data_IF_027126497711
#
_entry.id   IF_027126497711
#
_cell.length_a   1.000
_cell.length_b   1.000
_cell.length_c   1.000
_cell.angle_alpha   90.00
_cell.angle_beta   90.00
_cell.angle_gamma   90.00
#
_symmetry.space_group_name_H-M   'P 1'
#
loop_
_entity.id
_entity.type
_entity.pdbx_description
1 polymer ?
#
# COMPACT_ATOMS: atom_id res chain seq x y z
N UNK A 1 8.07 -5.94 10.59
CA UNK A 1 7.65 -4.35 10.18
C UNK A 1 7.87 -3.66 11.81
N UNK A 2 8.80 -3.05 11.88
CA UNK A 2 9.24 -2.39 13.41
C UNK A 2 9.04 -0.85 12.97
N UNK A 3 7.78 -0.30 13.82
CA UNK A 3 7.53 0.97 13.51
C UNK A 3 8.80 2.11 14.30
N UNK A 4 9.43 2.57 13.52
CA UNK A 4 10.25 3.62 13.76
C UNK A 4 9.41 4.56 14.58
N UNK A 5 10.00 4.99 15.93
CA UNK A 5 9.14 5.69 16.97
C UNK A 5 9.62 7.37 15.73
N UNK A 6 8.90 7.81 15.02
CA UNK A 6 9.12 9.12 14.82
C UNK A 6 8.34 9.83 15.70
N UNK A 7 9.45 10.74 16.21
CA UNK A 7 8.72 11.28 17.57
C UNK A 7 8.53 12.94 17.42
N UNK A 8 8.48 13.40 16.15
CA UNK A 8 8.07 14.33 15.69
C UNK A 8 6.89 14.83 14.84
N UNK A 9 6.46 13.70 14.59
CA UNK A 9 5.19 13.89 13.68
C UNK A 9 4.19 13.15 13.94
N UNK A 10 2.95 13.07 13.63
CA UNK A 10 1.56 12.86 14.18
C UNK A 10 1.70 10.89 13.43
N UNK A 11 1.28 10.13 14.18
CA UNK A 11 1.58 9.04 14.31
C UNK A 11 1.03 8.51 12.92
N UNK A 12 -0.22 8.87 12.32
CA UNK A 12 -0.66 8.90 11.19
C UNK A 12 0.17 9.15 10.26
N UNK A 13 0.87 10.31 10.14
CA UNK A 13 2.04 10.60 9.04
C UNK A 13 3.21 9.88 8.88
N UNK A 14 3.74 9.73 9.77
CA UNK A 14 4.49 8.45 10.00
C UNK A 14 4.19 6.74 9.68
N UNK A 15 3.09 6.20 9.66
CA UNK A 15 2.50 5.01 9.10
C UNK A 15 2.15 4.89 8.04
N UNK A 16 1.68 6.05 7.27
CA UNK A 16 1.40 6.05 6.08
C UNK A 16 2.81 6.29 5.31
N UNK A 17 4.11 7.19 5.48
CA UNK A 17 5.04 7.81 4.67
C UNK A 17 5.88 6.54 4.16
N UNK A 18 5.65 5.43 5.41
CA UNK A 18 6.46 4.29 4.72
C UNK A 18 5.87 3.02 3.75
N UNK A 19 4.40 2.69 3.71
CA UNK A 19 3.77 2.30 2.77
C UNK A 19 4.14 3.21 1.51
N UNK A 20 3.40 4.83 1.67
CA UNK A 20 3.86 5.71 0.24
C UNK A 20 5.23 5.35 -0.16
N UNK A 21 6.32 5.24 0.85
CA UNK A 21 7.32 5.13 0.11
C UNK A 21 7.98 3.80 -0.67
N UNK A 22 7.43 2.82 0.19
CA UNK A 22 7.09 1.14 -0.84
C UNK A 22 6.67 1.09 -2.17
N UNK A 23 5.68 1.68 -2.21
CA UNK A 23 4.53 1.90 -2.94
C UNK A 23 4.87 2.71 -4.71
N UNK A 24 6.19 3.30 -3.89
CA UNK A 24 6.65 4.46 -4.89
C UNK A 24 8.03 3.91 -5.27
N UNK A 25 8.61 2.83 -4.60
CA UNK A 25 9.97 2.27 -5.16
C UNK A 25 9.39 0.88 -5.43
N UNK A 26 8.45 0.24 -5.90
CA UNK A 26 7.74 -0.56 -6.70
C UNK A 26 6.95 -0.22 -7.64
N UNK A 27 6.58 1.51 -8.00
CA UNK A 27 6.29 1.77 -8.80
C UNK A 27 7.91 2.19 -9.67
N UNK A 28 9.00 2.20 -9.41
CA UNK A 28 10.13 2.47 -9.82
C UNK A 28 10.30 3.66 -10.71
N UNK A 29 11.14 3.73 -11.86
CA UNK A 29 10.98 4.83 -12.96
C UNK A 29 9.59 4.73 -13.99
N UNK A 30 8.36 3.79 -13.65
CA UNK A 30 7.78 3.58 -14.74
C UNK A 30 6.66 4.36 -14.81
N UNK A 31 6.40 5.27 -15.88
CA UNK A 31 5.67 6.39 -16.29
C UNK A 31 4.37 5.72 -16.23
N UNK A 32 3.39 6.02 -15.75
CA UNK A 32 1.48 5.56 -15.72
C UNK A 32 1.49 4.88 -17.08
N UNK A 33 1.14 4.00 -17.12
CA UNK A 33 0.46 3.32 -18.26
C UNK A 33 -0.52 3.35 -19.19
N UNK A 34 -1.34 4.39 -18.39
CA UNK A 34 -2.22 5.25 -18.93
C UNK A 34 -2.07 6.72 -19.17
N UNK A 35 -2.67 7.32 -20.05
CA UNK A 35 -2.63 8.96 -20.33
C UNK A 35 -3.82 9.48 -19.40
N UNK A 36 -3.87 10.64 -19.01
CA UNK A 36 -5.06 11.42 -18.54
C UNK A 36 -5.28 10.93 -16.91
N UNK A 37 -5.70 12.07 -16.21
CA UNK A 37 -6.02 12.02 -14.77
C UNK A 37 -6.65 10.86 -14.13
N UNK A 38 -7.81 10.58 -14.70
CA UNK A 38 -8.74 9.55 -14.49
C UNK A 38 -8.60 8.32 -14.38
N UNK A 39 -7.51 7.98 -15.48
CA UNK A 39 -6.91 6.60 -15.62
C UNK A 39 -5.34 6.40 -14.51
N UNK A 40 -5.04 7.42 -14.34
CA UNK A 40 -3.86 7.45 -13.38
C UNK A 40 -4.34 7.13 -12.07
N UNK A 41 -5.52 7.79 -11.51
CA UNK A 41 -6.01 7.27 -10.34
C UNK A 41 -6.37 5.69 -10.32
N UNK A 42 -7.06 5.20 -11.41
CA UNK A 42 -7.54 3.94 -11.69
C UNK A 42 -6.10 3.69 -10.42
N UNK A 43 -5.12 3.81 -11.37
CA UNK A 43 -4.00 2.87 -11.48
C UNK A 43 -3.24 2.99 -10.33
N UNK A 44 -3.23 4.48 -9.32
CA UNK A 44 -3.02 4.35 -8.30
C UNK A 44 -3.85 3.85 -7.35
N UNK A 45 -5.41 3.67 -7.16
CA UNK A 45 -5.80 2.86 -6.72
C UNK A 45 -5.28 1.46 -6.68
N UNK A 46 -5.13 0.83 -7.90
CA UNK A 46 -5.25 -0.61 -8.21
C UNK A 46 -3.71 -1.08 -7.20
N UNK A 47 -2.59 -0.09 -7.40
CA UNK A 47 -1.37 -0.63 -6.53
C UNK A 47 -1.33 -0.29 -4.93
N UNK A 48 -2.14 1.21 -4.74
CA UNK A 48 -2.74 0.89 -3.24
C UNK A 48 -3.63 -0.73 -2.47
N UNK A 49 -4.00 -0.88 -3.65
CA UNK A 49 -4.93 -2.06 -3.11
C UNK A 49 -4.07 -3.56 -3.09
N UNK A 50 -2.99 -3.52 -4.19
CA UNK A 50 -2.31 -4.41 -4.30
C UNK A 50 -1.42 -4.75 -2.85
N UNK A 51 -0.61 -3.28 -2.59
CA UNK A 51 -0.05 -3.41 -1.09
C UNK A 51 -0.80 -3.63 0.23
N UNK A 52 -2.24 -3.16 0.32
CA UNK A 52 -3.00 -3.50 0.87
C UNK A 52 -3.10 -5.07 1.12
N UNK A 53 -3.67 -5.63 0.05
CA UNK A 53 -3.92 -7.41 0.22
C UNK A 53 -2.10 -7.98 0.62
N UNK A 54 -1.09 -7.56 0.19
CA UNK A 54 0.13 -8.19 0.32
C UNK A 54 0.56 -7.88 1.82
N UNK A 55 0.06 -6.75 2.23
CA UNK A 55 0.41 -6.22 3.90
C UNK A 55 -0.78 -7.16 4.49
N UNK A 56 -1.91 -7.06 4.23
CA UNK A 56 -2.23 -8.03 4.94
C UNK A 56 -1.91 -9.68 4.90
N UNK A 57 -1.88 -9.98 3.77
CA UNK A 57 -1.42 -11.64 4.25
C UNK A 57 -0.17 -12.06 5.08
N UNK A 58 0.84 -10.79 5.03
CA UNK A 58 1.78 -10.57 5.51
C UNK A 58 1.60 -10.55 6.86
N UNK A 59 0.62 -10.00 7.41
CA UNK A 59 0.15 -9.67 8.77
C UNK A 59 -0.58 -10.53 9.51
N UNK A 60 -1.47 -11.37 8.67
CA UNK A 60 -2.97 -12.25 9.37
C UNK A 60 -2.52 -13.84 8.65
N UNK A 61 -1.62 -14.36 7.40
CA UNK A 61 -1.46 -14.95 6.85
C UNK A 61 -2.99 -14.99 5.55
N UNK A 62 -2.54 -16.07 4.57
CA UNK A 62 -3.29 -16.45 3.51
C UNK A 62 -4.19 -16.83 3.70
N UNK A 63 -4.42 -18.23 5.02
CA UNK A 63 -5.49 -19.03 5.11
C UNK A 63 -6.44 -17.90 6.00
N UNK A 64 -6.56 -17.04 6.54
CA UNK A 64 -7.25 -16.32 7.74
C UNK A 64 -8.10 -15.03 6.69
N UNK A 65 -6.78 -14.88 5.85
CA UNK A 65 -7.81 -13.43 4.71
C UNK A 65 -8.80 -14.28 3.78
N UNK A 66 -8.65 -15.66 3.32
CA UNK A 66 -9.52 -16.30 2.50
C UNK A 66 -10.99 -16.91 3.37
N UNK A 67 -10.71 -16.77 4.61
CA UNK A 67 -12.00 -17.41 5.61
C UNK A 67 -12.49 -16.10 5.95
N UNK A 68 -11.77 -14.94 6.01
CA UNK A 68 -12.49 -13.37 6.29
C UNK A 68 -12.99 -12.87 5.13
N UNK A 69 -13.17 -13.56 3.67
CA UNK A 69 -13.60 -12.93 2.60
C UNK A 69 -14.79 -14.12 2.02
N UNK A 70 -14.92 -15.16 2.96
CA UNK A 70 -15.77 -15.98 2.03
C UNK A 70 -17.38 -15.44 3.17
N UNK A 71 -16.80 -14.74 4.53
CA UNK A 71 -18.08 -14.40 5.07
C UNK A 71 -18.70 -12.83 4.69
#
# INVERSE_FOLDING_TARGET
MTLRRCTAAPLHRCTVEHPFGTIKAWMGAAHFLTRRLRNVRSEMALQALAYNIKRMVVLIGIRRLMQAIQT
#
